data_IF_581025832932
#
_entry.id   IF_581025832932
#
_cell.length_a   1.000
_cell.length_b   1.000
_cell.length_c   1.000
_cell.angle_alpha   90.00
_cell.angle_beta   90.00
_cell.angle_gamma   90.00
#
_symmetry.space_group_name_H-M   'P 1'
#
loop_
_entity.id
_entity.type
_entity.pdbx_description
1 polymer ?
#
# COMPACT_ATOMS: atom_id res chain seq x y z
N UNK A 1 -27.37 36.37 -10.51
CA UNK A 1 -28.15 34.78 -10.54
C UNK A 1 -27.31 34.03 -10.02
N UNK A 2 -27.79 34.06 -8.96
CA UNK A 2 -27.20 33.03 -7.71
C UNK A 2 -27.76 31.59 -7.60
N UNK A 3 -26.46 30.91 -7.91
CA UNK A 3 -26.83 29.31 -7.50
C UNK A 3 -26.61 28.80 -6.40
N UNK A 4 -27.31 28.06 -5.03
CA UNK A 4 -27.54 28.15 -4.27
C UNK A 4 -26.97 26.72 -3.81
N UNK A 5 -25.93 26.06 -3.37
CA UNK A 5 -25.33 24.69 -3.32
C UNK A 5 -26.50 24.13 -1.96
N UNK A 6 -26.91 22.91 -2.75
CA UNK A 6 -27.59 22.00 -1.27
C UNK A 6 -26.32 21.40 -0.93
N UNK A 7 -26.00 21.27 0.10
CA UNK A 7 -25.58 20.58 1.17
C UNK A 7 -26.85 19.23 1.33
N UNK A 8 -26.08 18.12 0.94
CA UNK A 8 -27.02 16.70 1.67
C UNK A 8 -25.93 15.99 2.33
N UNK A 9 -25.97 16.23 4.16
CA UNK A 9 -25.50 15.21 4.92
C UNK A 9 -26.53 14.08 5.03
N UNK A 10 -25.69 12.91 4.56
CA UNK A 10 -26.16 11.73 5.15
C UNK A 10 -25.20 11.15 6.10
N UNK A 11 -26.34 10.92 7.19
CA UNK A 11 -25.83 10.11 8.21
C UNK A 11 -25.74 8.63 8.19
N UNK A 12 -25.16 7.88 7.99
CA UNK A 12 -25.40 6.61 8.43
C UNK A 12 -24.68 6.00 9.06
N UNK A 13 -25.10 6.40 10.84
CA UNK A 13 -24.94 5.22 12.09
C UNK A 13 -25.04 4.15 11.79
N UNK A 14 -24.36 3.00 11.66
CA UNK A 14 -23.88 1.54 12.25
C UNK A 14 -23.58 1.31 13.46
N UNK A 15 -24.21 0.85 14.80
CA UNK A 15 -24.04 0.23 15.71
C UNK A 15 -23.51 -0.93 15.60
N UNK A 16 -23.09 -1.78 16.12
CA UNK A 16 -23.23 -3.33 16.61
C UNK A 16 -21.77 -3.87 17.01
N UNK A 17 -22.01 -4.23 18.57
CA UNK A 17 -21.73 -5.55 19.09
C UNK A 17 -20.45 -6.30 19.19
N UNK A 18 -19.77 -6.06 20.71
CA UNK A 18 -19.02 -6.60 21.16
C UNK A 18 -19.46 -8.04 21.50
N UNK A 19 -18.19 -9.25 20.75
CA UNK A 19 -18.36 -10.16 21.27
C UNK A 19 -17.21 -10.87 22.07
N UNK A 20 -17.33 -10.70 23.36
CA UNK A 20 -15.99 -10.85 24.19
C UNK A 20 -15.80 -12.33 23.97
N UNK A 21 -14.35 -12.95 23.39
CA UNK A 21 -14.45 -14.26 24.00
C UNK A 21 -12.72 -14.16 24.30
N UNK A 22 -13.29 -14.84 26.03
CA UNK A 22 -11.52 -15.13 26.46
C UNK A 22 -11.92 -17.10 26.34
N UNK A 23 -10.96 -17.21 25.70
CA UNK A 23 -10.18 -18.55 25.85
C UNK A 23 -8.86 -18.39 26.62
N UNK A 24 -9.12 -18.71 27.97
CA UNK A 24 -7.66 -19.15 28.72
C UNK A 24 -7.65 -20.29 28.05
N UNK A 25 -6.11 -20.30 27.41
CA UNK A 25 -4.84 -22.00 27.56
C UNK A 25 -3.90 -21.45 28.14
N UNK A 26 -3.93 -21.58 29.54
CA UNK A 26 -2.64 -22.37 29.95
C UNK A 26 -1.99 -23.46 29.79
N UNK A 27 -1.06 -23.65 28.68
CA UNK A 27 -0.42 -24.34 28.20
C UNK A 27 1.04 -24.01 28.31
N UNK A 28 1.92 -24.46 29.71
CA UNK A 28 3.38 -25.00 30.14
C UNK A 28 3.57 -25.33 28.60
N UNK A 29 4.03 -25.23 27.87
CA UNK A 29 5.44 -25.84 26.76
C UNK A 29 6.88 -25.21 26.55
N UNK A 30 7.28 -26.16 26.66
CA UNK A 30 9.13 -25.60 26.78
C UNK A 30 9.53 -24.69 25.31
N UNK A 31 10.18 -23.81 25.22
CA UNK A 31 10.73 -22.80 24.21
C UNK A 31 10.85 -24.52 23.30
N UNK A 32 10.60 -24.33 22.34
CA UNK A 32 11.38 -25.12 21.15
C UNK A 32 13.04 -24.19 21.31
N UNK A 33 13.83 -24.51 20.59
CA UNK A 33 14.97 -24.41 20.19
C UNK A 33 14.96 -23.47 18.91
N UNK A 34 15.44 -22.29 18.68
CA UNK A 34 15.27 -21.00 18.18
C UNK A 34 16.05 -22.31 16.58
N UNK A 35 14.81 -22.07 15.80
CA UNK A 35 15.24 -22.66 14.69
C UNK A 35 15.30 -21.22 13.77
N UNK A 36 16.64 -21.15 12.68
CA UNK A 36 16.66 -20.00 12.11
C UNK A 36 15.49 -19.91 11.45
N UNK A 37 14.95 -18.78 11.56
CA UNK A 37 14.03 -17.95 10.83
C UNK A 37 14.63 -18.18 9.14
N UNK A 38 14.64 -18.71 8.14
CA UNK A 38 14.73 -18.89 6.99
C UNK A 38 13.80 -17.51 6.83
N UNK A 39 14.50 -16.19 6.26
CA UNK A 39 13.75 -15.13 5.76
C UNK A 39 12.82 -15.60 4.69
N UNK A 40 11.68 -15.08 5.11
CA UNK A 40 10.16 -15.80 4.44
C UNK A 40 10.86 -14.61 2.62
N UNK A 41 10.96 -15.44 1.55
CA UNK A 41 11.18 -14.68 0.00
C UNK A 41 10.10 -13.51 0.06
N UNK A 42 10.58 -12.31 0.51
CA UNK A 42 9.91 -11.08 0.63
C UNK A 42 8.84 -11.14 0.17
N UNK A 43 7.70 -10.34 0.64
CA UNK A 43 6.25 -10.21 -0.32
C UNK A 43 6.58 -9.23 -1.45
N UNK A 44 7.24 -9.54 -2.75
CA UNK A 44 7.42 -9.19 -4.08
C UNK A 44 6.19 -9.83 -4.61
N UNK A 45 5.51 -11.16 -4.13
CA UNK A 45 4.84 -12.10 -4.55
C UNK A 45 3.19 -11.61 -4.34
N UNK A 46 2.65 -10.80 -5.01
CA UNK A 46 0.95 -10.77 -5.55
C UNK A 46 0.95 -9.09 -5.77
N UNK A 47 1.60 -8.24 -6.51
CA UNK A 47 1.18 -6.99 -6.76
C UNK A 47 0.42 -7.74 -8.36
N UNK A 48 -0.50 -7.55 -8.67
CA UNK A 48 -1.61 -7.96 -9.68
C UNK A 48 -0.73 -6.93 -10.96
N UNK A 49 -1.29 -7.63 -12.30
CA UNK A 49 -0.48 -6.93 -13.08
C UNK A 49 -1.13 -5.31 -13.06
N UNK A 50 -0.18 -4.19 -13.77
CA UNK A 50 -0.65 -2.65 -13.57
C UNK A 50 -1.82 -2.51 -14.94
N UNK A 51 -2.78 -2.26 -13.83
CA UNK A 51 -3.73 -2.08 -15.49
C UNK A 51 -3.40 -0.70 -15.72
N UNK A 52 -3.79 -0.10 -17.18
CA UNK A 52 -3.80 0.99 -17.66
C UNK A 52 -2.74 1.38 -18.87
N UNK A 53 -2.90 2.31 -19.55
CA UNK A 53 -1.88 2.42 -20.25
C UNK A 53 -0.47 2.43 -20.23
N UNK A 54 0.45 2.24 -21.20
CA UNK A 54 2.13 2.12 -21.15
C UNK A 54 2.64 3.10 -20.86
N UNK A 55 2.26 4.44 -20.78
CA UNK A 55 2.74 5.45 -20.55
C UNK A 55 2.87 5.67 -19.27
N UNK A 56 1.74 5.29 -17.95
CA UNK A 56 1.69 5.00 -16.71
C UNK A 56 1.95 3.84 -16.23
N UNK A 57 2.11 2.78 -16.67
CA UNK A 57 2.14 1.09 -15.89
C UNK A 57 3.68 1.16 -16.02
N UNK A 58 4.37 1.65 -17.43
CA UNK A 58 6.11 1.23 -17.11
C UNK A 58 6.60 2.21 -16.11
N UNK A 59 6.32 3.27 -15.92
CA UNK A 59 7.18 4.13 -15.22
C UNK A 59 7.20 3.46 -13.49
N UNK A 60 5.37 2.90 -13.20
CA UNK A 60 5.32 2.59 -11.98
C UNK A 60 5.65 1.83 -11.59
N UNK A 61 5.52 0.67 -12.71
CA UNK A 61 6.79 -0.73 -12.18
C UNK A 61 7.92 -0.19 -11.99
N UNK A 62 8.89 0.71 -12.67
CA UNK A 62 10.05 0.84 -12.70
C UNK A 62 10.66 1.38 -11.65
N UNK A 63 9.20 2.15 -10.86
CA UNK A 63 9.56 2.57 -9.27
C UNK A 63 9.65 0.86 -8.52
N UNK A 64 8.45 0.47 -8.50
CA UNK A 64 8.10 -0.50 -7.78
C UNK A 64 9.45 -1.27 -7.44
N UNK A 65 10.09 -1.74 -8.99
CA UNK A 65 11.41 -2.73 -8.88
C UNK A 65 12.49 -2.23 -8.07
N UNK A 66 12.74 -0.44 -8.24
CA UNK A 66 13.56 0.16 -7.15
C UNK A 66 13.46 -0.01 -5.88
N UNK A 67 11.78 0.13 -5.39
CA UNK A 67 11.79 0.12 -3.91
C UNK A 67 12.03 -1.10 -3.32
N UNK A 68 11.23 -2.17 -3.95
CA UNK A 68 11.41 -3.62 -3.94
C UNK A 68 12.98 -3.85 -3.80
N UNK A 69 14.11 -3.47 -5.13
CA UNK A 69 15.39 -3.94 -4.44
C UNK A 69 15.89 -2.84 -3.35
N UNK A 70 15.62 -2.11 -3.03
CA UNK A 70 16.12 -1.42 -1.68
C UNK A 70 15.17 -1.68 -0.78
N UNK A 71 14.24 -2.50 0.01
CA UNK A 71 14.09 -2.94 0.33
C UNK A 71 14.83 -4.29 1.07
N UNK A 72 14.77 -4.99 -0.07
CA UNK A 72 15.58 -6.26 -0.10
C UNK A 72 17.34 -6.19 0.31
N UNK A 73 17.28 -5.37 0.16
CA UNK A 73 19.08 -4.90 0.26
C UNK A 73 19.42 -4.22 1.52
N UNK A 74 18.07 -3.84 2.05
CA UNK A 74 18.44 -3.35 3.68
C UNK A 74 18.59 -1.63 3.52
N UNK A 75 18.66 -0.91 2.48
CA UNK A 75 18.68 0.29 2.11
C UNK A 75 17.41 1.04 2.36
N UNK A 76 16.21 0.35 2.19
CA UNK A 76 14.96 0.65 2.32
C UNK A 76 14.49 0.52 3.74
N UNK A 77 13.63 1.01 4.76
CA UNK A 77 12.95 0.05 6.04
C UNK A 77 11.37 -0.59 5.25
N UNK A 78 11.41 -1.42 6.13
CA UNK A 78 9.62 -1.99 5.41
C UNK A 78 8.89 -1.37 5.89
N UNK A 79 9.29 -0.07 6.90
CA UNK A 79 7.88 0.69 7.35
C UNK A 79 7.79 1.85 5.98
N UNK A 80 8.78 2.18 5.71
CA UNK A 80 8.72 3.23 4.36
C UNK A 80 8.13 2.37 3.44
N UNK A 81 8.99 1.36 2.86
CA UNK A 81 8.12 0.34 1.96
C UNK A 81 6.79 0.29 2.16
N UNK A 82 6.07 -0.13 3.27
CA UNK A 82 4.65 -0.10 3.03
C UNK A 82 3.98 1.21 2.97
N UNK A 83 4.60 2.54 3.71
CA UNK A 83 4.16 3.39 3.04
C UNK A 83 3.93 4.04 1.18
N UNK A 84 5.24 3.71 0.81
CA UNK A 84 4.97 4.29 -0.63
C UNK A 84 3.82 3.38 -1.51
N UNK A 85 3.73 1.42 -0.54
CA UNK A 85 2.61 0.86 -1.35
C UNK A 85 1.55 1.87 -1.44
N UNK A 86 1.36 1.85 0.04
CA UNK A 86 -0.15 2.80 0.66
C UNK A 86 -0.35 3.76 -0.63
N UNK A 87 0.83 4.76 -0.74
CA UNK A 87 0.37 5.80 -1.65
C UNK A 87 0.31 5.57 -2.93
N UNK A 88 1.24 5.19 -3.30
CA UNK A 88 1.09 4.21 -5.09
C UNK A 88 -0.48 3.91 -5.23
N UNK A 89 -1.25 2.44 -4.26
CA UNK A 89 -2.43 2.29 -4.45
C UNK A 89 -3.26 2.91 -4.18
N UNK A 90 -3.29 4.17 -3.25
CA UNK A 90 -4.01 5.30 -3.26
C UNK A 90 -4.42 5.94 -4.58
N UNK A 91 -3.26 6.33 -5.12
CA UNK A 91 -3.21 7.31 -5.87
C UNK A 91 -2.76 7.65 -7.45
N UNK A 92 -1.78 6.77 -8.14
CA UNK A 92 -0.84 6.45 -9.28
C UNK A 92 -1.36 4.97 -9.65
N UNK A 93 -1.84 3.98 -8.92
CA UNK A 93 -2.45 3.07 -9.47
C UNK A 93 -4.02 3.16 -9.99
N UNK A 94 -4.54 3.45 -9.25
CA UNK A 94 -5.79 3.97 -9.67
C UNK A 94 -6.20 4.84 -11.19
N UNK A 95 -5.24 5.55 -10.79
CA UNK A 95 -4.93 6.94 -11.98
C UNK A 95 -4.71 6.29 -13.21
N UNK A 96 -3.79 5.48 -12.80
CA UNK A 96 -3.29 4.73 -14.34
C UNK A 96 -4.59 3.82 -15.31
N UNK A 97 -5.33 2.91 -13.74
CA UNK A 97 -5.91 1.76 -14.55
C UNK A 97 -7.57 2.54 -14.64
N UNK A 98 -7.35 3.75 -14.33
CA UNK A 98 -8.69 4.72 -15.10
C UNK A 98 -8.33 5.38 -16.19
N UNK A 99 -6.98 5.23 -17.10
CA UNK A 99 -6.76 5.92 -18.36
C UNK A 99 -6.16 7.03 -17.67
N UNK A 100 -6.01 7.81 -16.88
CA UNK A 100 -5.63 9.55 -16.48
C UNK A 100 -4.07 9.17 -16.23
N UNK A 101 -3.77 9.37 -17.45
CA UNK A 101 -1.93 9.16 -17.53
C UNK A 101 -1.11 10.54 -17.10
N UNK A 102 -1.63 11.38 -17.11
CA UNK A 102 -0.75 12.67 -17.11
C UNK A 102 -0.77 13.10 -15.00
N UNK A 103 -2.22 12.42 -14.82
CA UNK A 103 -2.49 12.29 -13.34
C UNK A 103 -1.51 11.64 -12.85
N UNK A 104 -1.26 9.99 -13.22
CA UNK A 104 -0.98 9.36 -12.54
C UNK A 104 0.92 9.41 -12.45
N UNK A 105 1.07 9.41 -13.43
CA UNK A 105 2.50 10.44 -13.58
C UNK A 105 2.80 11.66 -12.29
N UNK A 106 2.17 12.21 -12.31
CA UNK A 106 2.25 13.41 -11.34
C UNK A 106 1.84 13.02 -9.85
N UNK A 107 1.04 12.16 -9.54
CA UNK A 107 1.25 11.33 -8.43
C UNK A 107 2.49 10.35 -7.75
N UNK A 108 2.88 9.83 -9.12
CA UNK A 108 3.88 8.67 -9.12
C UNK A 108 5.40 9.80 -8.80
N UNK A 109 5.38 11.11 -9.43
CA UNK A 109 6.87 12.01 -9.26
C UNK A 109 6.45 12.30 -7.53
N UNK A 110 5.18 13.38 -7.50
CA UNK A 110 5.12 13.22 -6.17
C UNK A 110 6.02 12.48 -5.15
N UNK A 111 4.98 11.04 -4.81
CA UNK A 111 5.70 9.99 -4.40
C UNK A 111 7.24 9.40 -4.20
N UNK A 112 7.90 9.89 -5.49
CA UNK A 112 9.09 9.33 -5.89
C UNK A 112 10.00 10.52 -4.73
N UNK A 113 9.32 11.84 -5.00
CA UNK A 113 10.59 12.95 -4.53
C UNK A 113 10.23 12.90 -2.73
N UNK A 114 8.99 13.13 -2.05
CA UNK A 114 8.91 12.61 -0.51
C UNK A 114 9.48 11.82 -0.25
N UNK A 115 9.82 10.72 -0.75
CA UNK A 115 10.60 9.22 -0.20
C UNK A 115 12.09 9.56 -0.65
N UNK A 116 12.53 10.50 -1.77
CA UNK A 116 14.07 11.29 -1.80
C UNK A 116 14.60 10.61 -2.91
N UNK A 117 13.57 9.88 -4.11
CA UNK A 117 13.75 8.94 -5.36
C UNK A 117 14.15 10.36 -5.92
N UNK A 118 14.50 10.72 -7.13
CA UNK A 118 14.69 12.02 -8.12
C UNK A 118 15.10 11.14 -9.92
#
# INVERSE_FOLDING_TARGET
MRRTLSLSASLSASSALLALSLAACSGGGTPPPAQPVAAAPGAAATRGALAGPPGCTKPIAEYEAIVDRDVTTGYLSQVVYDRINEELAAGARPACAAGREAEARGLLARVRTSHGYR
#
